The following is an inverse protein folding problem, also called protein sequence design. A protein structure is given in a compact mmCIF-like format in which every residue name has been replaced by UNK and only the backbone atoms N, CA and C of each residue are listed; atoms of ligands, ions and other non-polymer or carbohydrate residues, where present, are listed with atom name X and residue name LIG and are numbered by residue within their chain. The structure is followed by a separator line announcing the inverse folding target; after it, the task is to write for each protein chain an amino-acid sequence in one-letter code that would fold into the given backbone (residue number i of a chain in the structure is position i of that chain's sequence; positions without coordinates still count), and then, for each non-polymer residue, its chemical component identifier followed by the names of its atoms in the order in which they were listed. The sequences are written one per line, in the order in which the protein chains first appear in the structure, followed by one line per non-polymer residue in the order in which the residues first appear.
data_IF_905590686146
#
_entry.id   IF_905590686146
#
_cell.length_a   1.000
_cell.length_b   1.000
_cell.length_c   1.000
_cell.angle_alpha   90.00
_cell.angle_beta   90.00
_cell.angle_gamma   90.00
#
_symmetry.space_group_name_H-M   'P 1'
#
loop_
_entity.id
_entity.type
_entity.pdbx_description
1 polymer ?
#
# COMPACT_ATOMS: atom_id res chain seq x y z
N UNK A 1 26.33 -4.00 1.92
CA UNK A 1 25.82 -3.08 1.85
C UNK A 1 24.41 -3.69 0.82
N UNK A 2 23.44 -3.50 0.71
CA UNK A 2 22.31 -3.42 -0.35
C UNK A 2 22.82 -2.63 -1.61
N UNK A 3 23.85 -2.68 -2.13
CA UNK A 3 24.67 -1.65 -3.27
C UNK A 3 23.96 -1.98 -4.24
N UNK A 4 22.36 -1.95 -4.36
CA UNK A 4 21.91 -1.66 -5.77
C UNK A 4 21.49 -0.26 -5.98
N UNK A 5 22.31 -0.20 -7.46
CA UNK A 5 22.15 0.90 -8.61
C UNK A 5 21.03 1.32 -8.74
N UNK A 6 19.75 0.97 -7.91
CA UNK A 6 18.34 1.22 -8.24
C UNK A 6 18.11 2.93 -7.70
N UNK A 7 17.88 3.10 -9.11
CA UNK A 7 17.26 4.73 -9.30
C UNK A 7 15.62 5.13 -8.95
N UNK A 8 15.45 5.94 -7.58
CA UNK A 8 14.13 6.25 -6.88
C UNK A 8 12.59 5.77 -7.93
N UNK A 9 13.38 6.86 -8.91
CA UNK A 9 12.32 7.06 -10.72
C UNK A 9 12.02 5.71 -11.16
N UNK A 10 12.95 4.89 -10.84
CA UNK A 10 12.85 3.36 -11.70
C UNK A 10 11.87 2.34 -11.07
N UNK A 11 12.31 2.64 -9.48
CA UNK A 11 11.54 1.80 -8.30
C UNK A 11 9.89 2.48 -8.29
N UNK A 12 9.49 3.34 -8.67
CA UNK A 12 8.18 3.89 -8.49
C UNK A 12 7.25 3.39 -9.70
N UNK A 13 8.42 3.88 -11.05
CA UNK A 13 7.77 3.28 -12.12
C UNK A 13 7.58 2.09 -12.43
N UNK A 14 8.18 0.84 -11.76
CA UNK A 14 7.96 -0.64 -11.87
C UNK A 14 7.16 -0.42 -10.87
N UNK A 15 6.59 0.13 -9.30
CA UNK A 15 6.17 -0.30 -8.29
C UNK A 15 4.35 -0.06 -9.33
N UNK A 16 4.59 1.08 -9.91
CA UNK A 16 2.99 1.78 -10.55
C UNK A 16 2.45 0.86 -11.50
N UNK A 17 3.58 0.32 -12.14
CA UNK A 17 2.96 -0.92 -13.46
C UNK A 17 2.59 -2.08 -13.09
N UNK A 18 3.33 -2.17 -12.01
CA UNK A 18 3.27 -3.90 -11.30
C UNK A 18 2.08 -4.10 -10.87
N UNK A 19 1.47 -2.82 -10.01
CA UNK A 19 -0.32 -2.44 -9.20
C UNK A 19 -1.11 -2.94 -10.55
N UNK A 20 -0.84 -2.40 -11.69
CA UNK A 20 -2.09 -2.32 -12.47
C UNK A 20 -2.34 -3.74 -12.86
N UNK A 21 -2.41 -4.92 -12.78
CA UNK A 21 -2.98 -6.12 -12.73
C UNK A 21 -3.56 -6.38 -11.57
N UNK A 22 -3.38 -6.06 -10.65
CA UNK A 22 -4.69 -6.26 -9.45
C UNK A 22 -5.24 -5.02 -9.19
N UNK A 23 -5.19 -4.23 -9.86
CA UNK A 23 -6.21 -3.09 -10.09
C UNK A 23 -7.03 -3.61 -11.12
N UNK A 24 -7.24 -4.21 -12.46
CA UNK A 24 -8.09 -4.81 -13.05
C UNK A 24 -8.46 -5.61 -12.75
N UNK A 25 -7.96 -6.48 -11.79
CA UNK A 25 -8.52 -7.80 -11.31
C UNK A 25 -9.43 -7.48 -10.55
N UNK A 26 -9.98 -6.46 -9.71
CA UNK A 26 -11.02 -6.01 -9.01
C UNK A 26 -11.76 -5.73 -9.62
N UNK A 27 -11.52 -4.95 -10.52
CA UNK A 27 -12.68 -4.00 -11.28
C UNK A 27 -13.33 -4.93 -12.40
N UNK A 28 -13.03 -6.11 -12.63
CA UNK A 28 -13.09 -7.07 -13.93
C UNK A 28 -13.63 -7.11 -12.87
N UNK A 29 -13.24 -8.40 -11.92
CA UNK A 29 -14.20 -9.04 -10.97
C UNK A 29 -15.49 -8.65 -10.38
N UNK A 30 -15.96 -7.40 -10.36
CA UNK A 30 -17.05 -6.27 -9.93
C UNK A 30 -17.83 -6.68 -11.09
N UNK A 31 -17.19 -6.31 -12.41
CA UNK A 31 -17.67 -6.38 -13.48
C UNK A 31 -18.79 -7.79 -14.19
N UNK A 32 -17.76 -8.30 -13.78
CA UNK A 32 -18.44 -9.88 -14.05
C UNK A 32 -19.04 -10.53 -13.36
N UNK A 33 -18.96 -10.26 -11.72
CA UNK A 33 -19.80 -10.51 -10.85
C UNK A 33 -21.67 -10.35 -11.32
N UNK A 34 -21.42 -9.17 -12.44
CA UNK A 34 -23.23 -9.06 -12.37
C UNK A 34 -23.70 -9.82 -13.00
N UNK A 35 -22.78 -10.67 -13.93
CA UNK A 35 -23.07 -11.68 -15.22
C UNK A 35 -23.16 -13.09 -14.44
N UNK A 36 -22.66 -13.45 -13.86
CA UNK A 36 -22.39 -15.04 -13.30
C UNK A 36 -23.08 -15.02 -11.82
N UNK A 37 -23.83 -16.35 -11.81
CA UNK A 37 -24.70 -16.48 -11.26
C UNK A 37 -23.54 -17.39 -9.74
N UNK A 38 -24.00 -17.05 -8.11
CA UNK A 38 -23.26 -17.46 -6.95
C UNK A 38 -22.55 -18.76 -6.87
N UNK A 39 -23.34 -19.74 -7.37
CA UNK A 39 -22.52 -21.13 -7.74
C UNK A 39 -21.25 -21.39 -8.51
N UNK A 40 -21.07 -19.98 -9.70
CA UNK A 40 -19.73 -20.17 -10.58
C UNK A 40 -18.66 -19.08 -9.83
N UNK A 41 -19.03 -18.74 -8.56
CA UNK A 41 -18.08 -17.51 -8.37
C UNK A 41 -16.35 -17.99 -8.24
N UNK A 42 -16.67 -18.84 -8.06
CA UNK A 42 -15.15 -20.24 -8.51
C UNK A 42 -14.16 -19.54 -9.61
N UNK A 43 -14.82 -19.45 -10.76
CA UNK A 43 -14.22 -18.99 -11.86
C UNK A 43 -13.24 -17.57 -11.55
N UNK A 44 -14.37 -16.45 -10.82
CA UNK A 44 -13.72 -15.24 -10.65
C UNK A 44 -12.51 -14.96 -10.04
N UNK A 45 -12.94 -16.39 -8.63
CA UNK A 45 -11.74 -16.43 -7.85
C UNK A 45 -10.27 -16.74 -8.16
N UNK A 46 -10.31 -17.67 -9.05
CA UNK A 46 -9.06 -18.48 -9.93
C UNK A 46 -8.53 -16.96 -11.00
N UNK A 47 -9.39 -16.23 -11.50
CA UNK A 47 -9.23 -15.30 -12.71
C UNK A 47 -8.72 -14.38 -11.65
N UNK A 48 -9.26 -13.76 -10.45
CA UNK A 48 -8.46 -12.63 -9.36
C UNK A 48 -7.19 -13.09 -8.96
N UNK A 49 -7.30 -14.57 -8.39
CA UNK A 49 -5.76 -15.22 -8.41
C UNK A 49 -4.94 -15.28 -8.86
N UNK A 50 -5.20 -15.56 -10.64
CA UNK A 50 -4.02 -15.38 -11.56
C UNK A 50 -3.47 -14.05 -11.87
N UNK A 51 -4.23 -12.96 -12.03
CA UNK A 51 -3.79 -11.62 -11.94
C UNK A 51 -2.87 -11.29 -10.62
N UNK A 52 -3.56 -11.21 -9.49
CA UNK A 52 -3.05 -11.18 -8.27
C UNK A 52 -0.99 -11.39 -8.53
N UNK A 53 -1.04 -12.97 -8.91
CA UNK A 53 -0.02 -13.75 -9.07
C UNK A 53 0.81 -12.84 -10.11
N UNK A 54 0.20 -12.55 -11.32
CA UNK A 54 0.74 -11.82 -12.37
C UNK A 54 1.61 -10.65 -12.08
N UNK A 55 0.41 -9.54 -11.16
CA UNK A 55 1.28 -8.16 -10.33
C UNK A 55 2.44 -8.61 -9.41
N UNK A 56 2.48 -9.94 -8.81
CA UNK A 56 3.52 -9.90 -7.61
C UNK A 56 4.61 -10.26 -8.85
N UNK A 57 4.29 -11.30 -9.81
CA UNK A 57 5.50 -11.28 -10.65
C UNK A 57 6.23 -10.26 -11.33
N UNK A 58 5.51 -9.23 -12.00
CA UNK A 58 5.57 -8.06 -12.63
C UNK A 58 6.72 -7.22 -11.26
N UNK A 59 5.89 -6.98 -10.24
CA UNK A 59 7.24 -6.54 -9.07
C UNK A 59 8.15 -7.07 -8.52
N UNK A 60 8.69 -7.89 -8.58
CA UNK A 60 9.52 -8.78 -8.32
C UNK A 60 10.46 -8.75 -9.35
N UNK A 61 10.04 -8.85 -10.89
CA UNK A 61 10.96 -9.29 -11.62
C UNK A 61 11.56 -7.70 -12.41
N UNK A 62 10.59 -6.84 -11.96
CA UNK A 62 10.85 -5.53 -12.14
C UNK A 62 12.20 -4.68 -10.73
N UNK A 63 11.86 -4.88 -9.84
CA UNK A 63 12.80 -4.49 -8.55
C UNK A 63 14.27 -5.44 -8.68
N UNK A 64 14.40 -6.35 -9.40
CA UNK A 64 15.11 -7.73 -9.53
C UNK A 64 16.28 -6.33 -10.74
N UNK A 65 15.27 -6.18 -12.01
CA UNK A 65 15.94 -5.61 -12.93
C UNK A 65 16.49 -4.77 -12.77
N UNK A 66 16.21 -3.16 -11.38
CA UNK A 66 16.15 -1.92 -11.22
C UNK A 66 17.80 -1.81 -9.95
N UNK A 67 17.54 -2.98 -9.14
CA UNK A 67 18.51 -2.87 -8.13
C UNK A 67 19.79 -3.70 -8.66
N UNK A 68 19.21 -4.36 -9.86
CA UNK A 68 20.60 -5.62 -10.17
C UNK A 68 20.96 -6.84 -8.88
N UNK A 69 19.47 -7.11 -8.63
CA UNK A 69 19.31 -7.62 -6.96
C UNK A 69 19.51 -9.32 -7.40
N UNK A 70 19.95 -9.99 -6.79
CA UNK A 70 19.73 -11.81 -6.76
C UNK A 70 18.05 -12.06 -6.29
N UNK A 71 17.90 -12.77 -6.63
CA UNK A 71 16.38 -13.50 -5.94
C UNK A 71 16.14 -12.79 -4.67
N UNK A 72 16.92 -13.30 -4.06
CA UNK A 72 16.82 -13.81 -2.33
C UNK A 72 16.91 -12.19 -1.90
N UNK A 73 17.83 -11.70 -2.64
CA UNK A 73 18.08 -10.04 -2.59
C UNK A 73 16.95 -9.51 -2.06
N UNK A 74 15.86 -9.33 -3.69
CA UNK A 74 15.26 -8.45 -3.77
C UNK A 74 13.94 -8.98 -2.95
N UNK A 75 13.59 -10.37 -2.66
CA UNK A 75 12.76 -10.60 -1.18
C UNK A 75 12.83 -9.93 0.12
N UNK A 76 14.06 -10.13 0.29
CA UNK A 76 15.16 -9.82 1.38
C UNK A 76 14.34 -7.79 2.01
N UNK A 77 14.98 -7.29 0.54
CA UNK A 77 14.15 -5.87 0.58
C UNK A 77 13.10 -5.79 0.45
N UNK A 78 12.17 -6.33 -0.24
CA UNK A 78 10.77 -6.27 -0.12
C UNK A 78 10.26 -6.50 1.82
N UNK A 79 10.97 -7.27 2.20
CA UNK A 79 10.88 -7.28 3.72
C UNK A 79 11.41 -6.62 4.52
N UNK A 80 11.69 -5.80 4.42
CA UNK A 80 12.69 -4.53 5.41
C UNK A 80 11.99 -3.64 5.01
N UNK A 81 11.33 -2.96 3.20
CA UNK A 81 10.77 -2.14 3.23
C UNK A 81 9.31 -2.53 3.70
N UNK A 82 8.63 -3.57 3.56
CA UNK A 82 7.31 -3.69 4.52
C UNK A 82 7.53 -3.66 6.23
N UNK A 83 8.56 -3.73 6.90
CA UNK A 83 8.95 -3.46 8.19
C UNK A 83 9.11 -1.94 8.50
N UNK A 84 9.92 -1.34 7.23
CA UNK A 84 9.94 0.41 7.99
C UNK A 84 8.88 0.91 7.44
N UNK A 85 8.11 0.61 6.44
CA UNK A 85 6.53 1.30 6.36
C UNK A 85 5.52 0.91 7.48
N UNK A 86 5.78 -0.06 8.38
CA UNK A 86 5.04 -0.25 9.57
C UNK A 86 5.33 0.36 10.66
N UNK A 87 6.64 0.65 10.63
CA UNK A 87 7.33 1.48 11.58
C UNK A 87 7.04 3.04 11.27
N UNK A 88 6.98 3.73 10.54
CA UNK A 88 6.98 4.94 9.89
C UNK A 88 5.25 5.20 10.08
N UNK A 89 4.62 4.17 10.08
CA UNK A 89 2.93 3.86 10.08
C UNK A 89 2.86 4.37 11.32
N UNK A 90 3.35 3.84 12.44
CA UNK A 90 3.26 4.06 13.57
C UNK A 90 3.74 5.30 14.70
N UNK A 91 4.75 5.83 13.76
CA UNK A 91 4.90 7.00 14.01
C UNK A 91 4.24 8.41 13.28
N UNK A 92 3.45 7.99 12.50
CA UNK A 92 2.38 8.66 12.14
C UNK A 92 0.83 8.60 12.76
N UNK A 93 0.64 7.34 13.17
CA UNK A 93 -0.30 7.77 14.20
C UNK A 93 0.04 8.16 15.48
N UNK A 94 1.13 8.12 15.84
CA UNK A 94 1.38 9.27 17.19
C UNK A 94 1.23 10.67 17.11
N UNK A 95 1.72 10.99 15.56
CA UNK A 95 2.00 12.19 15.61
C UNK A 95 0.41 13.05 15.47
N UNK A 96 -0.48 12.02 14.67
CA UNK A 96 -1.75 12.62 14.40
C UNK A 96 -2.64 12.08 16.19
N UNK A 97 -1.72 11.53 16.65
CA UNK A 97 -2.95 11.61 18.18
C UNK A 97 -2.80 12.99 18.85
N UNK A 98 -1.20 13.22 18.91
CA UNK A 98 -0.23 14.42 19.42
C UNK A 98 -1.43 15.95 18.91
N UNK A 99 -1.27 15.70 17.76
CA UNK A 99 -1.87 16.96 16.69
C UNK A 99 -3.06 16.75 17.20
N UNK A 100 -4.56 15.75 17.49
CA UNK A 100 -6.15 15.98 17.96
C UNK A 100 -5.76 16.35 18.96
N UNK A 101 -4.95 15.87 20.57
CA UNK A 101 -4.67 16.45 21.71
C UNK A 101 -4.62 17.72 21.49
N UNK A 102 -3.49 18.37 21.01
CA UNK A 102 -3.56 19.81 20.97
C UNK A 102 -4.85 20.70 20.66
N UNK A 103 -5.37 19.92 19.25
CA UNK A 103 -6.84 20.83 19.17
C UNK A 103 -7.51 20.78 19.61
N UNK A 104 -7.65 19.67 20.64
CA UNK A 104 -9.04 19.59 22.12
C UNK A 104 -8.79 20.28 22.85
N UNK A 105 -7.21 20.58 23.28
CA UNK A 105 -7.17 21.49 24.00
C UNK A 105 -7.17 23.21 23.95
N UNK A 106 -6.95 23.03 22.59
CA UNK A 106 -7.33 24.88 21.90
C UNK A 106 -8.68 24.47 22.03
N UNK A 107 -9.46 23.93 21.76
CA UNK A 107 -10.98 24.04 21.78
C UNK A 107 -11.54 24.24 23.42
N UNK A 108 -11.13 23.65 23.87
CA UNK A 108 -11.28 23.42 25.15
C UNK A 108 -11.25 25.30 26.06
N UNK A 109 -9.98 25.48 25.60
CA UNK A 109 -9.29 26.85 26.03
C UNK A 109 -10.18 27.86 25.85
N UNK A 110 -10.89 27.83 24.55
CA UNK A 110 -11.89 28.68 23.81
C UNK A 110 -13.29 28.66 24.39
N UNK A 111 -13.67 27.28 24.71
CA UNK A 111 -14.74 26.83 25.27
C UNK A 111 -15.02 27.71 26.83
N UNK A 112 -13.56 27.49 28.07
CA UNK A 112 -13.54 27.78 29.01
C UNK A 112 -13.62 29.82 29.34
N UNK A 113 -12.94 30.22 28.27
CA UNK A 113 -13.20 31.70 27.37
C UNK A 113 -13.94 32.08 27.30
N UNK A 114 -14.94 31.50 26.64
CA UNK A 114 -16.65 31.85 25.89
C UNK A 114 -17.31 31.66 27.36
N UNK A 115 -17.29 30.71 27.98
CA UNK A 115 -18.15 30.76 29.39
C UNK A 115 -17.89 31.74 30.43
N UNK A 116 -16.49 32.24 30.15
CA UNK A 116 -16.29 33.23 31.39
C UNK A 116 -16.79 34.77 30.86
N UNK A 117 -16.91 35.00 29.73
CA UNK A 117 -17.64 36.35 29.07
C UNK A 117 -18.85 35.98 29.00
N UNK A 118 -19.83 35.44 29.43
CA UNK A 118 -21.07 35.52 29.58
C UNK A 118 -21.76 35.32 30.99
#
# INVERSE_FOLDING_TARGET
MMDGSGKLIGILTVSSVSILPFVLSINLSTVLSHFITESEGVFLYVLQAALILWSFLLLVSGLKAIHEFSLLKTFASLFFSVCAIAVMFVIALLLWSLYQQIAMFVSTLFDEISFMMR
#
